data_IF_866370799462
#
_entry.id   IF_866370799462
#
_cell.length_a   1.000
_cell.length_b   1.000
_cell.length_c   1.000
_cell.angle_alpha   90.00
_cell.angle_beta   90.00
_cell.angle_gamma   90.00
#
_symmetry.space_group_name_H-M   'P 1'
#
loop_
_entity.id
_entity.type
_entity.pdbx_description
1 polymer ?
#
# COMPACT_ATOMS: atom_id res chain seq x y z
N UNK A 1 -26.45 13.47 -20.63
CA UNK A 1 -24.84 12.38 -20.31
C UNK A 1 -24.74 12.20 -19.25
N UNK A 2 -24.81 10.81 -18.93
CA UNK A 2 -24.96 10.33 -17.06
C UNK A 2 -23.67 10.79 -17.04
N UNK A 3 -23.66 11.54 -15.36
CA UNK A 3 -22.44 11.53 -14.54
C UNK A 3 -22.13 10.28 -13.86
N UNK A 4 -21.12 9.57 -14.57
CA UNK A 4 -20.81 8.39 -13.73
C UNK A 4 -20.39 8.88 -12.07
N UNK A 5 -21.53 8.59 -11.43
CA UNK A 5 -21.22 8.69 -10.19
C UNK A 5 -20.43 7.27 -10.10
N UNK A 6 -19.16 7.22 -10.01
CA UNK A 6 -18.20 6.50 -9.46
C UNK A 6 -18.20 6.51 -7.94
N UNK A 7 -18.97 5.14 -7.54
CA UNK A 7 -19.12 4.89 -6.35
C UNK A 7 -17.25 4.67 -5.70
N UNK A 8 -17.09 5.33 -5.12
CA UNK A 8 -15.60 5.54 -4.27
C UNK A 8 -15.91 5.01 -3.19
N UNK A 9 -15.97 3.28 -3.32
CA UNK A 9 -15.69 2.24 -2.10
C UNK A 9 -14.82 2.98 -1.39
N UNK A 10 -15.32 3.46 0.57
CA UNK A 10 -14.40 3.84 1.20
C UNK A 10 -13.30 2.94 1.70
N UNK A 11 -11.95 3.00 1.00
CA UNK A 11 -11.65 1.71 1.41
C UNK A 11 -10.59 2.36 2.43
N UNK A 12 -10.48 1.36 4.16
CA UNK A 12 -9.35 1.96 4.99
C UNK A 12 -7.95 0.92 4.91
N UNK A 13 -6.99 1.43 4.89
CA UNK A 13 -5.84 1.26 4.78
C UNK A 13 -5.65 1.04 5.94
N UNK A 14 -5.23 -0.39 6.38
CA UNK A 14 -4.59 -1.15 8.06
C UNK A 14 -3.25 -1.33 7.28
N UNK A 15 -2.35 -1.24 8.33
CA UNK A 15 -1.16 -1.61 8.62
C UNK A 15 -1.05 -2.36 9.74
N UNK A 16 -0.88 -3.93 9.90
CA UNK A 16 -1.05 -4.79 10.29
C UNK A 16 0.52 -4.92 11.26
N UNK A 17 0.44 -5.56 12.28
CA UNK A 17 1.35 -6.01 13.39
C UNK A 17 2.85 -6.85 13.06
N UNK A 18 2.01 -7.74 11.85
CA UNK A 18 2.84 -8.97 10.74
C UNK A 18 2.44 -9.21 9.71
N UNK A 19 3.89 -9.46 8.49
CA UNK A 19 3.43 -9.62 7.51
C UNK A 19 2.38 -10.94 7.13
N UNK A 20 2.05 -10.26 6.57
CA UNK A 20 0.50 -11.44 5.35
C UNK A 20 0.80 -11.65 4.29
N UNK A 21 1.26 -12.98 3.76
CA UNK A 21 1.39 -13.05 1.96
C UNK A 21 0.32 -12.95 1.11
N UNK A 22 -0.76 -11.96 1.75
CA UNK A 22 -1.76 -11.31 1.28
C UNK A 22 -2.66 -11.70 1.52
N UNK A 23 -4.16 -11.50 1.10
CA UNK A 23 -5.26 -11.89 0.87
C UNK A 23 -6.12 -12.12 -0.15
N UNK A 24 -7.26 -12.37 -0.20
CA UNK A 24 -8.20 -12.24 -1.52
C UNK A 24 -8.01 -11.29 -2.33
N UNK A 25 -8.24 -9.96 -2.05
CA UNK A 25 -8.04 -8.92 -2.60
C UNK A 25 -6.27 -9.02 -2.96
N UNK A 26 -5.29 -9.51 -2.31
CA UNK A 26 -4.36 -9.48 -2.89
C UNK A 26 -4.37 -10.25 -3.86
N UNK A 27 -4.79 -11.48 -3.91
CA UNK A 27 -4.83 -12.71 -4.92
C UNK A 27 -5.91 -11.60 -6.46
N UNK A 28 -6.67 -11.38 -5.82
CA UNK A 28 -7.46 -10.24 -7.18
C UNK A 28 -6.55 -9.27 -7.68
N UNK A 29 -5.04 -8.70 -7.04
CA UNK A 29 -4.73 -7.72 -6.95
C UNK A 29 -5.47 -6.41 -7.76
N UNK A 30 -6.26 -5.43 -7.33
CA UNK A 30 -6.98 -4.62 -7.96
C UNK A 30 -6.60 -3.34 -7.70
N UNK A 31 -5.15 -3.01 -6.98
CA UNK A 31 -4.30 -1.82 -6.48
C UNK A 31 -4.97 -0.58 -5.74
N UNK A 32 -6.28 -1.52 -5.15
CA UNK A 32 -6.82 -0.37 -4.61
C UNK A 32 -6.30 -0.04 -3.21
N UNK A 33 -5.51 -1.19 -2.11
CA UNK A 33 -5.04 -1.12 -1.26
C UNK A 33 -3.77 0.28 -1.69
N UNK A 34 -2.67 -0.15 -2.61
CA UNK A 34 -1.74 0.97 -2.64
C UNK A 34 -1.95 1.91 -3.65
N UNK A 35 -3.35 2.40 -3.98
CA UNK A 35 -3.48 3.45 -4.47
C UNK A 35 -4.17 5.08 -3.11
N UNK A 36 -4.59 4.14 -2.36
CA UNK A 36 -4.93 5.19 -1.07
C UNK A 36 -4.18 5.08 -0.24
N UNK A 37 -3.23 4.47 -0.22
CA UNK A 37 -2.79 4.50 1.58
C UNK A 37 -1.24 5.62 1.63
N UNK A 38 -2.11 6.40 2.90
CA UNK A 38 -1.12 7.53 3.77
C UNK A 38 0.25 7.21 3.77
N UNK A 39 1.57 8.07 3.50
CA UNK A 39 2.63 7.85 3.97
C UNK A 39 2.72 6.90 4.75
N UNK A 40 3.81 5.75 5.15
CA UNK A 40 3.91 5.36 6.01
C UNK A 40 5.60 5.37 6.65
N UNK A 41 5.61 5.22 8.02
CA UNK A 41 7.06 4.80 8.84
C UNK A 41 7.49 3.43 8.87
N UNK A 42 8.81 3.36 8.21
CA UNK A 42 9.61 2.71 7.90
C UNK A 42 10.57 2.29 8.86
N UNK A 43 11.17 0.67 9.27
CA UNK A 43 12.27 0.68 9.51
C UNK A 43 13.81 0.95 8.65
N UNK A 44 14.88 0.87 9.40
CA UNK A 44 16.05 1.45 8.37
C UNK A 44 16.20 0.03 7.32
N UNK A 45 15.86 -1.30 7.72
CA UNK A 45 15.89 -2.41 6.94
C UNK A 45 14.88 -2.70 5.86
N UNK A 46 13.20 -2.32 6.35
CA UNK A 46 12.52 -1.72 5.19
C UNK A 46 13.06 -0.66 4.04
N UNK A 47 13.24 0.49 4.31
CA UNK A 47 13.95 1.37 3.58
C UNK A 47 15.10 0.57 2.81
N UNK A 48 15.80 -0.03 3.34
CA UNK A 48 17.08 -0.66 2.57
C UNK A 48 16.18 -1.59 1.48
N UNK A 49 15.61 -2.51 1.84
CA UNK A 49 14.49 -3.44 1.17
C UNK A 49 13.73 -2.67 -0.12
N UNK A 50 13.54 -1.66 0.10
CA UNK A 50 12.25 -0.70 -0.73
C UNK A 50 13.46 0.08 -2.16
N UNK A 51 14.39 0.71 -0.95
CA UNK A 51 15.39 1.11 -2.50
C UNK A 51 15.87 0.63 -3.16
N UNK A 52 16.58 -1.21 -2.68
CA UNK A 52 17.07 -2.47 -3.53
C UNK A 52 16.48 -2.67 -4.47
N UNK A 53 14.96 -2.20 -4.16
CA UNK A 53 13.91 -2.77 -5.23
C UNK A 53 13.38 -1.92 -6.84
N UNK A 54 14.15 -0.62 -5.93
CA UNK A 54 14.31 0.47 -6.68
C UNK A 54 13.01 1.85 -6.69
N UNK A 55 12.99 2.02 -4.95
CA UNK A 55 11.52 2.65 -4.91
C UNK A 55 12.18 4.11 -4.62
N UNK A 56 11.82 4.99 -5.47
CA UNK A 56 12.21 6.58 -5.54
C UNK A 56 11.49 7.39 -4.41
N UNK A 57 10.13 7.09 -3.67
CA UNK A 57 9.54 8.04 -2.99
C UNK A 57 9.43 7.13 -1.92
N UNK A 58 10.91 7.46 -1.23
CA UNK A 58 11.57 7.33 -0.03
C UNK A 58 11.62 8.62 0.54
N UNK A 59 11.77 8.73 1.85
CA UNK A 59 11.52 9.72 2.47
C UNK A 59 12.70 9.30 3.89
N UNK A 60 13.70 10.31 4.42
CA UNK A 60 14.45 10.30 5.17
C UNK A 60 14.57 11.49 5.81
N UNK A 61 14.23 11.87 7.11
CA UNK A 61 13.88 13.26 8.17
C UNK A 61 15.28 13.22 9.15
N UNK A 62 15.36 14.26 9.11
CA UNK A 62 16.58 14.85 9.75
C UNK A 62 16.49 13.79 11.77
N UNK A 63 15.56 13.72 11.75
CA UNK A 63 14.79 13.08 13.43
C UNK A 63 15.19 11.48 13.05
N UNK A 64 16.24 10.94 12.20
CA UNK A 64 16.57 9.55 11.88
C UNK A 64 15.14 8.56 11.22
N UNK A 65 14.04 9.22 10.92
CA UNK A 65 12.95 8.54 10.67
C UNK A 65 12.45 8.40 9.41
N UNK A 66 12.40 7.54 8.86
CA UNK A 66 12.37 6.71 7.47
C UNK A 66 10.81 6.44 6.90
N UNK A 67 10.28 6.86 5.81
CA UNK A 67 9.30 6.75 5.57
C UNK A 67 8.98 6.49 3.62
N UNK A 68 7.84 5.52 3.42
CA UNK A 68 7.69 5.28 2.21
C UNK A 68 6.42 6.64 2.10
N UNK A 69 6.21 7.26 0.64
CA UNK A 69 5.38 8.00 0.18
C UNK A 69 4.73 7.40 -0.68
N UNK A 70 3.45 7.37 -0.66
CA UNK A 70 2.12 6.18 -0.98
C UNK A 70 1.10 6.78 -1.00
N UNK A 71 1.10 8.38 -0.81
CA UNK A 71 -0.43 9.24 -0.97
C UNK A 71 -0.95 9.11 -2.76
N UNK A 72 0.12 9.14 -3.17
CA UNK A 72 -0.16 9.30 -4.98
C UNK A 72 0.04 8.00 -5.24
N UNK A 73 -0.43 7.20 -4.71
CA UNK A 73 -0.07 5.75 -5.38
C UNK A 73 1.16 5.16 -4.96
N UNK A 74 1.43 4.04 -4.89
CA UNK A 74 2.47 3.42 -5.02
C UNK A 74 3.00 2.89 -6.50
N UNK A 75 4.37 3.54 -6.43
CA UNK A 75 5.51 3.09 -7.98
C UNK A 75 5.55 2.24 -8.60
N UNK A 76 5.27 1.10 -7.82
CA UNK A 76 5.76 0.16 -8.01
C UNK A 76 4.06 -1.14 -8.82
N UNK A 77 3.13 -0.13 -9.10
CA UNK A 77 1.89 -0.20 -9.41
C UNK A 77 2.11 -0.70 -10.78
N UNK A 78 1.87 -1.77 -11.57
CA UNK A 78 1.67 -1.85 -13.20
C UNK A 78 0.42 -2.31 -13.29
N UNK A 79 -0.37 -1.08 -14.10
CA UNK A 79 -1.68 -0.85 -14.37
C UNK A 79 -2.61 -1.07 -13.18
N UNK A 80 -3.03 -2.11 -12.99
CA UNK A 80 -3.98 -2.64 -11.39
C UNK A 80 -3.29 -3.51 -10.64
N UNK A 81 -2.14 -4.03 -10.96
CA UNK A 81 -1.42 -4.68 -9.78
C UNK A 81 -0.20 -4.25 -9.22
N UNK A 82 0.24 -5.04 -8.01
CA UNK A 82 1.72 -5.08 -7.63
C UNK A 82 2.95 -5.90 -8.66
N UNK A 83 3.59 -4.72 -9.38
CA UNK A 83 4.61 -5.41 -9.98
C UNK A 83 5.95 -6.44 -9.58
N UNK A 84 5.69 -5.78 -8.17
CA UNK A 84 6.83 -6.36 -7.02
C UNK A 84 6.36 -7.71 -6.58
N UNK A 85 5.34 -7.93 -6.69
CA UNK A 85 4.08 -9.13 -5.89
C UNK A 85 4.81 -9.93 -5.08
N UNK A 86 5.51 -10.28 -5.74
CA UNK A 86 6.83 -12.03 -5.45
C UNK A 86 7.91 -11.37 -4.58
N UNK A 87 8.18 -10.56 -4.79
CA UNK A 87 9.70 -9.25 -3.68
C UNK A 87 8.75 -8.25 -2.65
N UNK A 88 7.80 -8.60 -2.71
CA UNK A 88 7.03 -7.57 -1.37
C UNK A 88 8.09 -7.49 -0.46
N UNK A 89 8.47 -6.43 0.15
CA UNK A 89 9.13 -6.41 1.80
C UNK A 89 7.98 -6.83 2.52
N UNK A 90 8.41 -6.96 3.92
CA UNK A 90 7.52 -6.67 5.27
C UNK A 90 6.62 -5.77 5.46
N UNK A 91 6.65 -4.64 5.05
CA UNK A 91 6.08 -3.73 5.17
C UNK A 91 5.00 -3.60 4.33
N UNK A 92 5.13 -4.10 2.82
CA UNK A 92 3.95 -4.30 1.90
C UNK A 92 3.04 -5.45 1.72
N UNK A 93 3.72 -6.30 2.91
CA UNK A 93 2.60 -7.85 3.44
C UNK A 93 1.97 -6.96 4.59
N UNK A 94 2.29 -6.54 5.17
CA UNK A 94 1.48 -5.91 6.53
C UNK A 94 0.11 -4.49 5.98
N UNK A 95 0.59 -4.28 4.72
CA UNK A 95 -0.26 -3.31 4.48
C UNK A 95 -1.55 -4.25 3.40
N UNK A 96 -2.88 -3.93 4.31
CA UNK A 96 -3.94 -4.59 4.08
C UNK A 96 -5.33 -3.08 3.64
N UNK A 97 -6.07 -3.55 3.29
CA UNK A 97 -7.60 -2.34 2.95
C UNK A 97 -8.45 -3.47 3.21
N UNK A 98 -10.06 -2.93 3.99
CA UNK A 98 -10.73 -3.12 4.17
C UNK A 98 -11.61 -2.29 3.42
N UNK A 99 -12.74 -2.53 3.35
CA UNK A 99 -14.15 -2.29 3.04
C UNK A 99 -14.92 -1.39 4.60
N UNK A 100 -14.94 0.21 3.97
CA UNK A 100 -15.74 0.59 5.90
C UNK A 100 -17.22 0.29 5.63
N UNK A 101 -17.45 -0.55 4.73
CA UNK A 101 -19.28 -0.64 3.89
C UNK A 101 -19.72 -1.80 4.73
N UNK A 102 -18.65 -2.51 5.84
CA UNK A 102 -19.99 -3.29 6.81
C UNK A 102 -20.06 -2.39 8.02
N UNK A 103 -21.11 -2.23 7.77
CA UNK A 103 -22.08 -2.05 9.02
C UNK A 103 -22.01 -3.53 9.79
N UNK A 104 -21.53 -3.47 11.20
CA UNK A 104 -21.88 -4.23 12.39
C UNK A 104 -23.36 -4.51 12.06
N UNK A 105 -23.59 -5.98 12.60
CA UNK A 105 -25.19 -5.72 12.56
C UNK A 105 -25.57 -5.90 14.32
#
# INVERSE_FOLDING_TARGET
>A
MGLFQRNRKKLHGILLDHPEDGNERCASCDASCCQGFPSVELTAEEYAGLQQLGAKRLEFTLNGHYYLMIELGCEFLVGNRCGIYHHRPAICRRFTCTDLNKKEP
#
